data_IF_522814810175
#
_entry.id   IF_522814810175
#
_cell.length_a   1.000
_cell.length_b   1.000
_cell.length_c   1.000
_cell.angle_alpha   90.00
_cell.angle_beta   90.00
_cell.angle_gamma   90.00
#
_symmetry.space_group_name_H-M   'P 1'
#
loop_
_entity.id
_entity.type
_entity.pdbx_description
1 polymer ?
#
# COMPACT_ATOMS: atom_id res chain seq x y z
N UNK A 1 -1.66 -8.32 -7.87
CA UNK A 1 -0.46 -7.97 -8.57
C UNK A 1 0.02 -6.40 -8.97
N UNK A 2 -0.62 -5.88 -9.89
CA UNK A 2 -0.89 -4.40 -10.55
C UNK A 2 -0.74 -3.38 -9.08
N UNK A 3 -1.75 -3.78 -8.21
CA UNK A 3 -1.74 -2.41 -7.11
C UNK A 3 -0.43 -2.44 -6.25
N UNK A 4 -0.19 -3.58 -5.95
CA UNK A 4 1.49 -3.61 -5.28
C UNK A 4 2.80 -3.08 -6.27
N UNK A 5 2.82 -3.74 -7.15
CA UNK A 5 3.68 -3.22 -8.30
C UNK A 5 3.82 -1.63 -8.18
N UNK A 6 3.00 -1.23 -8.38
CA UNK A 6 2.34 0.22 -8.77
C UNK A 6 2.91 0.87 -6.90
N UNK A 7 2.11 0.51 -6.04
CA UNK A 7 2.72 1.07 -4.46
C UNK A 7 4.14 0.86 -4.79
N UNK A 8 4.98 0.31 -5.40
CA UNK A 8 5.87 -0.58 -4.57
C UNK A 8 7.05 0.65 -5.38
N UNK A 9 6.50 0.88 -6.86
CA UNK A 9 7.15 2.11 -7.93
C UNK A 9 6.95 3.55 -7.31
N UNK A 10 5.98 3.84 -6.57
CA UNK A 10 5.88 4.75 -5.63
C UNK A 10 6.50 4.79 -4.51
N UNK A 11 7.15 4.17 -4.15
CA UNK A 11 8.05 3.57 -2.75
C UNK A 11 7.48 3.29 -1.44
N UNK A 12 6.29 2.84 -1.59
CA UNK A 12 5.53 2.31 -1.02
C UNK A 12 5.40 0.60 -0.93
N UNK A 13 6.19 0.16 0.24
CA UNK A 13 5.79 -1.47 0.30
C UNK A 13 4.71 -1.92 1.33
N UNK A 14 3.96 -2.97 0.69
CA UNK A 14 3.11 -3.51 1.39
C UNK A 14 2.83 -5.00 0.68
N UNK A 15 3.00 -6.02 1.51
CA UNK A 15 2.59 -7.52 1.57
C UNK A 15 1.39 -7.48 1.09
N UNK A 16 0.80 -8.74 0.37
CA UNK A 16 -0.22 -9.14 0.34
C UNK A 16 -0.49 -10.57 1.40
N UNK A 17 -1.40 -10.85 2.06
CA UNK A 17 -1.80 -11.66 3.14
C UNK A 17 -2.98 -12.60 2.48
N UNK A 18 -3.51 -13.14 3.29
CA UNK A 18 -4.85 -14.35 3.64
C UNK A 18 -4.47 -15.16 2.54
N UNK A 19 -5.71 -16.48 3.01
CA UNK A 19 -5.88 -17.44 2.31
C UNK A 19 -6.29 -17.24 0.50
N UNK A 20 -6.46 -16.51 0.19
CA UNK A 20 -6.97 -16.03 -1.17
C UNK A 20 -5.90 -14.73 -1.64
N UNK A 21 -5.03 -14.37 -1.00
CA UNK A 21 -3.89 -13.38 -1.11
C UNK A 21 -4.62 -12.01 -1.61
N UNK A 22 -6.14 -11.92 -0.81
CA UNK A 22 -7.07 -10.95 -1.22
C UNK A 22 -6.60 -9.51 -0.18
N UNK A 23 -5.95 -9.84 0.60
CA UNK A 23 -5.52 -8.73 2.13
C UNK A 23 -4.59 -8.23 1.43
N UNK A 24 -4.47 -6.83 1.73
CA UNK A 24 -3.12 -6.29 1.85
C UNK A 24 -2.73 -5.75 3.41
N UNK A 25 -2.01 -5.98 3.63
CA UNK A 25 -0.82 -5.87 5.27
C UNK A 25 -0.46 -4.64 5.02
N UNK A 26 -0.47 -4.11 6.09
CA UNK A 26 0.66 -2.72 6.76
C UNK A 26 0.98 -3.07 7.71
N UNK A 27 2.56 -3.02 7.74
CA UNK A 27 3.40 -3.38 8.99
C UNK A 27 4.38 -2.60 9.29
N UNK A 28 4.11 -1.13 9.46
CA UNK A 28 5.04 -0.39 10.03
C UNK A 28 5.60 -0.41 11.17
N UNK A 29 6.67 -0.11 11.43
CA UNK A 29 7.75 -0.39 12.70
C UNK A 29 6.83 0.45 13.94
N UNK A 30 6.77 0.24 15.01
CA UNK A 30 6.36 1.05 15.98
C UNK A 30 7.62 2.66 16.63
N UNK A 31 8.25 2.77 15.29
CA UNK A 31 8.86 4.16 15.52
C UNK A 31 8.41 4.46 14.43
N UNK A 32 7.47 4.56 13.75
CA UNK A 32 7.77 5.28 12.54
C UNK A 32 7.18 6.51 12.72
N UNK A 33 7.33 7.54 11.87
CA UNK A 33 6.89 8.79 12.25
C UNK A 33 5.56 8.98 11.53
N UNK A 34 4.81 9.68 12.06
CA UNK A 34 3.68 10.03 11.38
C UNK A 34 3.20 10.50 9.94
N UNK A 35 4.18 11.03 9.80
CA UNK A 35 4.45 11.78 8.74
C UNK A 35 4.50 10.98 7.32
N UNK A 36 4.96 9.55 7.73
CA UNK A 36 5.53 8.95 6.30
C UNK A 36 4.36 7.52 6.42
N UNK A 37 3.46 7.76 8.13
CA UNK A 37 2.64 6.86 8.14
C UNK A 37 1.08 7.93 6.87
N UNK A 38 1.21 8.68 6.65
CA UNK A 38 0.12 9.54 5.98
C UNK A 38 0.74 9.83 4.55
N UNK A 39 1.55 9.57 4.20
CA UNK A 39 2.90 9.22 3.28
C UNK A 39 2.08 8.27 2.30
N UNK A 40 2.10 7.45 3.50
CA UNK A 40 2.31 5.71 2.53
C UNK A 40 0.56 5.57 2.30
N UNK A 41 0.03 6.24 3.55
CA UNK A 41 -1.70 5.80 3.39
C UNK A 41 -1.98 6.65 1.83
N UNK A 42 -1.32 7.98 1.13
CA UNK A 42 -1.96 8.67 0.69
C UNK A 42 -1.26 8.20 -0.62
N UNK A 43 -0.19 7.36 -1.16
CA UNK A 43 0.27 6.31 -2.17
C UNK A 43 -0.59 5.55 -2.35
N UNK A 44 -1.32 4.48 -0.98
CA UNK A 44 -2.16 3.38 -1.18
C UNK A 44 -3.39 4.07 -2.25
N UNK A 45 -3.80 4.88 -1.29
CA UNK A 45 -5.08 5.10 -1.57
C UNK A 45 -5.44 5.48 -3.15
N UNK A 46 -4.21 6.57 -3.68
CA UNK A 46 -4.02 6.80 -5.55
C UNK A 46 -3.83 5.40 -5.54
N UNK A 47 -3.11 4.86 -5.47
CA UNK A 47 -2.67 3.03 -6.22
C UNK A 47 -4.39 2.68 -6.18
N UNK A 48 -5.43 2.86 -5.57
CA UNK A 48 -6.69 1.97 -5.48
C UNK A 48 -7.40 2.91 -6.31
N UNK A 49 -7.55 4.65 -6.10
CA UNK A 49 -8.12 5.03 -6.93
C UNK A 49 -8.00 4.64 -8.50
N UNK A 50 -6.64 5.02 -9.18
CA UNK A 50 -6.05 4.34 -10.19
C UNK A 50 -6.22 2.86 -10.83
N UNK A 51 -6.23 1.82 -9.65
CA UNK A 51 -6.82 0.81 -9.94
C UNK A 51 -8.62 0.81 -10.59
N UNK A 52 -9.26 1.14 -9.70
CA UNK A 52 -10.52 1.69 -9.93
C UNK A 52 -11.31 2.32 -11.10
N UNK A 53 -10.38 3.23 -11.61
CA UNK A 53 -10.58 4.14 -12.77
C UNK A 53 -10.32 3.62 -13.99
N UNK A 54 -10.59 1.86 -14.18
CA UNK A 54 -10.90 1.57 -15.20
C UNK A 54 -12.27 0.40 -15.52
#
# INVERSE_FOLDING_TARGET
NKIKERMFKSGLLMHTCGHYSNVLRFMAPLIIEDDLIEKGIDIFQQSIKEAKGK
#
